data_IF_670390155067
#
_entry.id   IF_670390155067
#
_cell.length_a   1.000
_cell.length_b   1.000
_cell.length_c   1.000
_cell.angle_alpha   90.00
_cell.angle_beta   90.00
_cell.angle_gamma   90.00
#
_symmetry.space_group_name_H-M   'P 1'
#
loop_
_entity.id
_entity.type
_entity.pdbx_description
1 polymer ?
#
# COMPACT_ATOMS: atom_id res chain seq x y z
N UNK A 1 15.60 19.97 -18.65
CA UNK A 1 13.96 19.25 -18.85
C UNK A 1 13.69 19.07 -17.29
N UNK A 2 14.20 18.01 -16.62
CA UNK A 2 14.04 17.70 -15.20
C UNK A 2 13.73 19.17 -14.55
N UNK A 3 14.68 19.73 -14.54
CA UNK A 3 14.68 21.29 -13.78
C UNK A 3 13.68 22.26 -14.21
N UNK A 4 13.29 22.21 -15.00
CA UNK A 4 12.21 22.81 -15.57
C UNK A 4 10.79 22.57 -14.88
N UNK A 5 10.44 21.13 -14.56
CA UNK A 5 9.82 20.66 -13.91
C UNK A 5 9.80 20.63 -12.67
N UNK A 6 10.99 20.22 -12.11
CA UNK A 6 11.04 20.59 -10.42
C UNK A 6 10.83 19.10 -9.96
N UNK A 7 11.41 18.26 -11.17
CA UNK A 7 11.65 16.55 -10.34
C UNK A 7 12.88 16.09 -10.33
N UNK A 8 14.13 17.00 -10.23
CA UNK A 8 15.40 16.84 -9.87
C UNK A 8 16.01 15.49 -8.72
N UNK A 9 14.85 16.10 -8.07
CA UNK A 9 14.62 15.36 -6.56
C UNK A 9 14.21 13.83 -6.88
N UNK A 10 14.11 13.74 -8.08
CA UNK A 10 13.62 12.13 -8.19
C UNK A 10 14.59 10.94 -9.27
N UNK A 11 15.64 11.99 -8.99
CA UNK A 11 17.09 11.47 -10.20
C UNK A 11 18.35 11.83 -9.23
N UNK A 12 18.39 13.04 -8.31
CA UNK A 12 19.72 13.17 -7.44
C UNK A 12 19.54 12.02 -6.13
N UNK A 13 19.35 10.97 -6.28
CA UNK A 13 19.77 9.85 -5.24
C UNK A 13 20.81 9.21 -5.63
N UNK A 14 22.01 8.97 -4.86
CA UNK A 14 23.34 8.06 -5.24
C UNK A 14 22.70 6.61 -5.55
N UNK A 15 23.89 5.81 -6.25
CA UNK A 15 23.47 4.51 -6.34
C UNK A 15 23.01 3.64 -5.51
N UNK A 16 23.06 3.60 -4.24
CA UNK A 16 23.00 2.47 -2.67
C UNK A 16 21.57 3.14 -2.06
N UNK A 17 21.09 4.59 -2.88
CA UNK A 17 19.85 5.10 -2.55
C UNK A 17 18.68 4.11 -3.36
N UNK A 18 19.24 4.55 -4.54
CA UNK A 18 18.54 3.98 -5.41
C UNK A 18 17.76 2.13 -5.27
N UNK A 19 18.97 1.35 -5.20
CA UNK A 19 18.62 0.21 -4.37
C UNK A 19 17.87 0.19 -3.69
N UNK A 20 18.14 0.63 -2.33
CA UNK A 20 16.66 0.86 -1.34
C UNK A 20 15.63 1.08 -1.60
N UNK A 21 15.83 2.21 -2.86
CA UNK A 21 14.31 3.22 -3.49
C UNK A 21 13.48 1.95 -4.32
N UNK A 22 14.19 1.10 -4.63
CA UNK A 22 13.58 -0.10 -5.71
C UNK A 22 13.12 -0.82 -4.90
N UNK A 23 14.06 -1.44 -3.50
CA UNK A 23 13.16 -2.42 -2.45
C UNK A 23 12.41 -1.82 -1.46
N UNK A 24 11.90 -0.57 -1.61
CA UNK A 24 11.30 0.20 -0.43
C UNK A 24 9.66 -0.84 -0.59
N UNK A 25 9.27 -0.37 -2.04
CA UNK A 25 8.04 -1.36 -1.81
C UNK A 25 7.32 -2.69 -1.39
N UNK A 26 8.63 -3.25 -1.49
CA UNK A 26 8.71 -5.05 -1.13
C UNK A 26 8.78 -4.70 0.37
N UNK A 27 10.06 -3.69 1.07
CA UNK A 27 9.95 -3.65 2.23
C UNK A 27 8.32 -3.17 3.15
N UNK A 28 8.10 -2.49 2.91
CA UNK A 28 6.74 -1.72 2.78
C UNK A 28 5.40 -2.89 3.07
N UNK A 29 5.59 -3.74 1.85
CA UNK A 29 4.54 -4.85 1.69
C UNK A 29 4.80 -5.88 2.89
N UNK A 30 6.51 -6.23 2.96
CA UNK A 30 6.44 -7.14 4.13
C UNK A 30 5.99 -7.10 5.63
N UNK A 31 6.58 -5.77 6.01
CA UNK A 31 5.89 -4.83 6.96
C UNK A 31 4.30 -4.88 7.06
N UNK A 32 3.83 -4.75 6.46
CA UNK A 32 1.95 -4.64 6.53
C UNK A 32 1.72 -5.75 6.92
N UNK A 33 2.23 -6.85 5.79
CA UNK A 33 2.11 -7.87 6.45
C UNK A 33 1.82 -8.46 7.27
N UNK A 34 3.26 -8.21 8.35
CA UNK A 34 3.50 -8.47 9.50
C UNK A 34 2.59 -8.04 10.44
N UNK A 35 2.53 -6.46 10.16
CA UNK A 35 1.56 -5.79 11.32
C UNK A 35 0.15 -6.46 10.93
N UNK A 36 -0.72 -6.25 10.00
CA UNK A 36 -1.82 -7.28 10.12
C UNK A 36 -2.05 -8.33 10.19
N UNK A 37 -0.74 -9.41 10.47
CA UNK A 37 -1.13 -10.61 11.55
C UNK A 37 -0.84 -10.61 12.87
N UNK A 38 0.31 -9.54 13.18
CA UNK A 38 0.42 -9.23 14.57
C UNK A 38 -0.87 -8.60 15.53
N UNK A 39 -1.00 -7.57 14.96
CA UNK A 39 -2.09 -6.72 15.76
C UNK A 39 -3.38 -7.43 15.85
N UNK A 40 -4.13 -7.00 16.78
CA UNK A 40 -5.01 -7.14 17.41
C UNK A 40 -6.08 -6.69 15.91
N UNK A 41 -7.17 -7.35 15.81
CA UNK A 41 -8.15 -7.31 14.92
C UNK A 41 -9.77 -7.45 15.32
N UNK A 42 -10.91 -7.23 14.17
CA UNK A 42 -11.79 -7.40 14.39
C UNK A 42 -12.15 -8.48 13.07
N UNK A 43 -13.18 -9.16 13.44
CA UNK A 43 -13.27 -10.56 12.44
C UNK A 43 -14.71 -10.14 12.00
N UNK A 44 -14.95 -9.84 10.77
CA UNK A 44 -16.33 -9.79 10.27
C UNK A 44 -16.64 -10.49 9.05
N UNK A 45 -17.85 -11.01 8.60
CA UNK A 45 -18.61 -11.54 7.54
C UNK A 45 -18.40 -11.19 6.59
N UNK A 46 -17.99 -10.74 5.54
CA UNK A 46 -18.04 -9.66 3.98
C UNK A 46 -19.94 -10.51 3.60
N UNK A 47 -19.65 -10.12 2.11
CA UNK A 47 -20.94 -10.17 1.25
C UNK A 47 -20.56 -11.70 0.44
N UNK A 48 -19.00 -11.79 0.25
CA UNK A 48 -18.63 -12.77 -0.92
C UNK A 48 -18.81 -13.56 -0.24
N UNK A 49 -19.42 -14.86 -1.33
CA UNK A 49 -19.72 -16.42 -0.92
C UNK A 49 -18.84 -16.81 -1.59
N UNK A 50 -17.93 -17.91 -0.35
CA UNK A 50 -17.22 -18.91 -0.77
C UNK A 50 -17.95 -19.79 -2.37
N UNK A 51 -17.33 -20.46 -3.23
CA UNK A 51 -17.41 -20.90 -4.16
C UNK A 51 -18.07 -22.68 -3.77
N UNK A 52 -17.17 -22.93 -2.92
CA UNK A 52 -17.25 -24.51 -2.40
C UNK A 52 -18.03 -25.04 -1.50
N UNK A 53 -18.12 -23.95 -0.30
CA UNK A 53 -19.49 -23.89 0.52
C UNK A 53 -20.84 -23.07 0.66
N UNK A 54 -20.82 -21.89 -0.09
CA UNK A 54 -21.75 -20.98 -0.42
C UNK A 54 -22.00 -20.36 0.85
N UNK A 55 -21.24 -20.32 1.73
CA UNK A 55 -21.26 -19.48 2.80
C UNK A 55 -20.35 -18.56 2.99
N UNK A 56 -20.39 -16.74 3.31
CA UNK A 56 -20.03 -15.68 3.55
C UNK A 56 -18.79 -16.05 3.76
N UNK A 57 -17.63 -15.17 3.02
CA UNK A 57 -16.26 -15.05 3.67
C UNK A 57 -16.16 -14.40 4.87
N UNK A 58 -15.21 -14.89 5.87
CA UNK A 58 -14.63 -14.25 6.77
C UNK A 58 -13.65 -13.51 6.91
N UNK A 59 -13.79 -12.23 7.46
CA UNK A 59 -12.41 -11.46 6.94
C UNK A 59 -11.48 -10.49 8.37
N UNK A 60 -10.77 -10.86 8.06
CA UNK A 60 -10.01 -10.00 9.97
C UNK A 60 -9.19 -8.43 9.36
N UNK A 61 -10.33 -7.71 10.11
CA UNK A 61 -9.63 -6.32 10.11
C UNK A 61 -9.55 -5.46 10.91
N UNK A 62 -8.56 -5.13 10.24
CA UNK A 62 -7.14 -3.73 11.25
C UNK A 62 -6.51 -3.03 10.48
N UNK A 63 -7.24 -2.26 9.48
CA UNK A 63 -6.54 -1.44 8.83
C UNK A 63 -6.38 0.01 9.42
N UNK A 64 -7.39 0.61 10.11
CA UNK A 64 -6.74 1.53 11.18
C UNK A 64 -5.74 1.43 11.72
N UNK A 65 -5.30 0.12 12.60
CA UNK A 65 -4.69 -0.17 13.22
C UNK A 65 -2.93 0.13 12.68
N UNK A 66 -3.15 -0.82 11.88
CA UNK A 66 -2.05 -0.54 10.70
C UNK A 66 -1.56 0.52 10.71
N UNK A 67 -2.70 1.32 10.06
CA UNK A 67 -2.40 3.17 9.28
C UNK A 67 -1.99 3.83 10.25
N UNK A 68 -2.56 3.83 11.57
CA UNK A 68 -2.21 4.46 12.59
C UNK A 68 -0.95 4.39 12.95
N UNK A 69 -0.41 2.92 13.38
CA UNK A 69 0.95 2.61 13.65
C UNK A 69 2.28 2.83 12.32
N UNK A 70 1.46 2.96 11.48
CA UNK A 70 2.51 3.38 10.03
C UNK A 70 2.75 4.88 9.83
N UNK A 71 1.71 5.59 10.39
CA UNK A 71 1.98 7.05 10.57
C UNK A 71 2.59 7.64 11.75
N UNK A 72 2.68 6.61 13.11
CA UNK A 72 3.36 6.76 14.18
C UNK A 72 5.20 6.45 14.15
N UNK A 73 4.88 5.48 13.17
CA UNK A 73 6.71 5.08 12.88
C UNK A 73 7.29 5.76 11.64
N UNK A 74 6.79 6.52 10.97
CA UNK A 74 7.14 7.50 10.17
C UNK A 74 7.38 8.84 10.76
N UNK A 75 6.58 9.25 11.57
CA UNK A 75 6.20 10.56 12.06
C UNK A 75 7.56 10.67 13.45
N UNK A 76 7.83 9.69 13.62
CA UNK A 76 9.11 9.75 14.83
C UNK A 76 10.67 9.31 14.43
N UNK A 77 10.34 8.60 13.11
CA UNK A 77 11.34 8.08 11.85
C UNK A 77 12.00 7.13 12.86
N UNK A 78 11.08 6.11 13.41
CA UNK A 78 10.98 4.74 13.89
C UNK A 78 11.94 3.83 12.96
N UNK A 79 13.38 3.47 13.33
CA UNK A 79 13.70 2.47 12.24
C UNK A 79 14.24 3.27 11.19
N UNK A 80 15.11 4.60 11.76
CA UNK A 80 15.73 5.67 11.04
C UNK A 80 15.59 5.97 9.51
N UNK A 81 14.26 6.24 8.99
CA UNK A 81 14.13 6.46 7.70
C UNK A 81 13.62 7.98 7.39
N UNK A 82 14.21 8.54 6.78
CA UNK A 82 13.79 10.08 6.77
C UNK A 82 12.70 10.03 6.31
N UNK A 83 11.61 11.80 7.03
CA UNK A 83 10.51 11.56 6.64
C UNK A 83 10.11 11.88 5.00
N UNK A 84 10.92 12.12 4.65
CA UNK A 84 11.28 12.76 3.05
C UNK A 84 11.44 11.83 1.83
N UNK A 85 11.87 10.18 2.68
CA UNK A 85 12.21 9.44 1.64
C UNK A 85 11.23 8.60 1.19
N UNK A 86 9.64 8.34 1.14
CA UNK A 86 8.69 8.20 0.29
C UNK A 86 8.58 9.11 -0.81
N UNK A 87 8.98 10.76 -0.77
CA UNK A 87 8.71 11.15 -2.00
C UNK A 87 9.81 11.44 -2.98
N UNK A 88 11.28 11.26 -2.26
CA UNK A 88 12.47 11.79 -3.09
C UNK A 88 12.45 10.04 -3.88
N UNK A 89 12.26 9.32 -3.19
CA UNK A 89 12.79 7.64 -3.88
C UNK A 89 11.56 7.12 -4.66
N UNK A 90 10.52 7.98 -5.22
CA UNK A 90 9.31 7.80 -5.46
C UNK A 90 9.39 6.86 -7.03
N UNK A 91 10.50 7.75 -7.97
CA UNK A 91 10.22 7.07 -9.15
C UNK A 91 11.33 5.60 -9.27
N UNK A 92 12.20 5.38 -8.43
CA UNK A 92 12.35 3.66 -8.54
C UNK A 92 11.72 3.30 -7.40
N UNK A 93 10.97 3.14 -6.70
CA UNK A 93 9.85 3.02 -5.95
C UNK A 93 8.74 2.47 -7.08
N UNK A 94 8.21 3.42 -7.83
CA UNK A 94 7.63 3.11 -8.89
C UNK A 94 7.75 1.81 -9.51
N UNK A 95 9.32 1.65 -10.14
CA UNK A 95 9.65 0.63 -10.76
C UNK A 95 9.80 -0.65 -9.86
N UNK A 96 10.13 -0.43 -8.95
CA UNK A 96 10.26 -1.72 -7.89
C UNK A 96 9.04 -2.22 -7.59
N UNK A 97 7.96 -1.28 -7.37
CA UNK A 97 6.40 -1.97 -6.83
C UNK A 97 5.76 -2.44 -8.34
N UNK A 98 6.02 -2.03 -9.10
CA UNK A 98 6.29 -2.42 -10.55
C UNK A 98 6.42 -4.00 -11.01
N UNK A 99 7.43 -4.15 -10.72
CA UNK A 99 8.28 -5.57 -10.77
C UNK A 99 7.38 -6.49 -9.79
N UNK A 100 7.71 -5.66 -8.61
CA UNK A 100 6.73 -6.52 -7.48
C UNK A 100 5.39 -7.47 -8.05
N UNK A 101 4.38 -6.28 -8.23
CA UNK A 101 3.13 -6.96 -8.93
C UNK A 101 3.24 -7.32 -9.78
N UNK A 102 3.54 -7.31 -11.13
CA UNK A 102 4.20 -8.25 -11.81
C UNK A 102 4.49 -9.76 -11.53
N UNK A 103 5.42 -9.90 -11.06
CA UNK A 103 5.93 -11.15 -10.26
C UNK A 103 4.56 -11.48 -9.51
N UNK A 104 3.63 -11.00 -8.69
CA UNK A 104 2.88 -11.34 -7.48
C UNK A 104 2.01 -11.83 -8.40
N UNK A 105 1.47 -11.47 -9.58
CA UNK A 105 0.55 -11.74 -10.95
C UNK A 105 0.62 -12.82 -11.43
N UNK A 106 2.13 -12.99 -11.98
CA UNK A 106 2.63 -14.42 -12.66
C UNK A 106 2.35 -15.56 -11.73
N UNK A 107 3.19 -15.04 -10.10
CA UNK A 107 2.86 -15.99 -8.88
C UNK A 107 1.27 -16.39 -8.56
N UNK A 108 0.49 -15.70 -8.53
CA UNK A 108 -1.04 -15.93 -7.85
C UNK A 108 -1.90 -16.65 -9.50
N UNK A 109 -1.31 -16.66 -10.51
CA UNK A 109 -2.03 -16.84 -11.75
C UNK A 109 -1.58 -18.48 -12.44
N UNK A 110 0.42 -18.57 -12.01
CA UNK A 110 0.55 -19.86 -11.98
C UNK A 110 0.26 -20.78 -10.88
N UNK A 111 0.50 -20.49 -9.70
CA UNK A 111 -0.01 -21.35 -8.49
C UNK A 111 -1.34 -21.37 -8.36
N UNK A 112 -2.52 -20.66 -8.29
CA UNK A 112 -3.85 -20.94 -8.35
C UNK A 112 -4.83 -22.10 -8.59
N UNK A 113 -5.41 -23.02 -8.62
CA UNK A 113 -6.46 -23.36 -9.19
C UNK A 113 -7.58 -22.87 -10.31
N UNK A 114 -7.23 -23.33 -11.42
CA UNK A 114 -8.04 -22.51 -12.58
C UNK A 114 -9.55 -22.25 -11.96
N UNK A 115 -9.82 -21.12 -12.07
CA UNK A 115 -11.04 -20.55 -11.57
C UNK A 115 -12.54 -20.80 -12.62
N UNK A 116 -13.06 -19.67 -12.70
CA UNK A 116 -13.91 -19.25 -14.31
C UNK A 116 -12.90 -18.96 -15.58
N UNK A 117 -12.03 -18.33 -15.51
CA UNK A 117 -10.85 -18.44 -16.44
C UNK A 117 -10.01 -19.30 -16.80
N UNK A 118 -9.32 -20.06 -17.53
CA UNK A 118 -9.00 -21.31 -17.93
C UNK A 118 -7.95 -20.70 -18.73
N UNK A 119 -7.61 -19.82 -19.19
CA UNK A 119 -7.09 -19.44 -20.08
C UNK A 119 -5.99 -18.52 -19.40
N UNK A 120 -4.30 -19.09 -18.98
CA UNK A 120 -3.76 -18.27 -17.77
C UNK A 120 -3.36 -16.81 -18.44
N UNK A 121 -3.72 -16.57 -19.70
CA UNK A 121 -2.68 -15.27 -20.39
C UNK A 121 -3.75 -14.29 -19.59
N UNK A 122 -5.00 -14.59 -20.15
CA UNK A 122 -6.62 -13.98 -19.93
C UNK A 122 -6.35 -14.10 -18.43
N UNK A 123 -6.14 -14.79 -17.61
CA UNK A 123 -6.39 -14.69 -16.40
C UNK A 123 -5.05 -13.79 -15.18
N UNK A 124 -4.29 -13.30 -16.43
CA UNK A 124 -3.65 -11.96 -15.63
C UNK A 124 -3.97 -10.73 -15.84
N UNK A 125 -5.01 -10.85 -16.82
CA UNK A 125 -6.20 -9.66 -16.80
C UNK A 125 -7.35 -9.27 -15.59
N UNK A 126 -7.67 -10.68 -15.94
CA UNK A 126 -9.46 -11.17 -15.05
C UNK A 126 -9.36 -11.24 -13.25
N UNK A 127 -7.60 -11.90 -13.34
CA UNK A 127 -7.90 -12.95 -12.02
C UNK A 127 -8.15 -14.46 -12.29
N UNK A 128 -7.32 -15.03 -11.42
CA UNK A 128 -7.66 -16.40 -11.16
C UNK A 128 -8.78 -16.94 -10.30
N UNK A 129 -8.42 -16.76 -8.56
CA UNK A 129 -8.92 -17.27 -7.64
C UNK A 129 -9.60 -15.60 -7.65
N UNK A 130 -11.00 -16.19 -7.01
CA UNK A 130 -11.78 -15.27 -6.48
C UNK A 130 -11.50 -14.62 -5.44
N UNK A 131 -10.65 -14.48 -4.35
CA UNK A 131 -10.00 -14.15 -3.39
C UNK A 131 -9.02 -15.21 -2.93
N UNK A 132 -7.73 -14.86 -2.61
CA UNK A 132 -7.18 -15.59 -2.06
C UNK A 132 -6.69 -15.46 -0.45
N UNK A 133 -6.63 -15.89 0.01
CA UNK A 133 -6.76 -15.72 1.66
C UNK A 133 -5.99 -16.83 2.15
N UNK A 134 -4.97 -16.62 2.54
CA UNK A 134 -3.51 -17.25 3.43
C UNK A 134 -3.72 -17.36 5.05
N UNK A 135 -3.31 -18.15 6.09
CA UNK A 135 -2.75 -18.94 7.12
C UNK A 135 -4.30 -19.16 7.82
N UNK A 136 -5.24 -19.64 7.39
CA UNK A 136 -6.54 -19.97 7.46
C UNK A 136 -7.18 -18.14 8.06
N UNK A 137 -7.73 -17.32 6.82
CA UNK A 137 -7.82 -16.38 6.76
C UNK A 137 -7.79 -15.03 7.83
N UNK A 138 -6.35 -15.16 8.23
CA UNK A 138 -5.49 -14.19 8.89
C UNK A 138 -5.45 -13.49 8.02
N UNK A 139 -4.77 -13.49 6.49
CA UNK A 139 -4.89 -12.14 5.84
C UNK A 139 -5.83 -12.57 4.32
N UNK A 140 -6.08 -11.65 4.15
CA UNK A 140 -6.76 -11.77 2.72
C UNK A 140 -6.29 -10.83 1.49
N UNK A 141 -5.97 -11.43 0.70
CA UNK A 141 -5.17 -10.39 -0.21
C UNK A 141 -5.24 -9.33 -0.63
N UNK A 142 -6.64 -9.05 -1.07
CA UNK A 142 -6.97 -7.77 -1.43
C UNK A 142 -7.02 -6.94 -0.69
N UNK A 143 -7.84 -7.22 0.78
CA UNK A 143 -7.79 -6.46 1.93
C UNK A 143 -6.45 -5.80 2.15
N UNK A 144 -5.33 -6.58 2.10
CA UNK A 144 -4.12 -6.54 2.48
C UNK A 144 -3.09 -5.48 1.17
N UNK A 145 -3.73 -5.93 0.45
CA UNK A 145 -3.42 -4.61 -0.84
C UNK A 145 -3.79 -2.84 -0.63
N UNK A 146 -5.20 -3.44 -0.48
CA UNK A 146 -5.81 -2.27 -0.07
C UNK A 146 -5.45 -1.13 1.40
N UNK A 147 -5.01 -2.35 2.25
CA UNK A 147 -4.91 -1.06 3.17
C UNK A 147 -2.71 -0.55 3.22
N UNK A 148 -1.98 -1.29 2.37
CA UNK A 148 -0.80 -0.75 1.89
C UNK A 148 -1.02 0.65 0.93
N UNK A 149 -1.98 0.23 -0.28
CA UNK A 149 -2.41 1.43 -1.24
C UNK A 149 -2.60 2.39 -0.49
N UNK A 150 -3.88 2.50 0.57
CA UNK A 150 -4.31 3.11 1.34
C UNK A 150 -3.51 4.31 2.31
N UNK A 151 -2.73 3.88 2.78
CA UNK A 151 -1.68 3.67 3.93
C UNK A 151 -0.45 4.96 3.45
N UNK A 152 -0.25 4.15 2.01
CA UNK A 152 1.13 4.58 1.52
C UNK A 152 0.80 5.84 0.40
N UNK A 153 -0.87 6.45 -0.05
CA UNK A 153 -0.76 7.56 -0.52
C UNK A 153 -0.66 8.62 0.52
N UNK A 154 -1.42 8.69 1.66
CA UNK A 154 -1.00 9.49 2.89
C UNK A 154 0.08 9.67 3.11
N UNK A 155 1.05 8.63 3.69
CA UNK A 155 2.05 8.32 3.62
C UNK A 155 3.71 9.24 2.40
N UNK A 156 2.77 9.18 1.46
CA UNK A 156 3.96 9.78 0.06
C UNK A 156 3.16 11.44 0.23
N UNK A 157 1.76 11.72 0.43
CA UNK A 157 1.50 12.71 0.45
C UNK A 157 2.28 14.10 1.76
N UNK A 158 2.53 13.01 2.79
CA UNK A 158 2.65 13.56 4.03
C UNK A 158 4.81 14.14 4.00
N UNK A 159 5.02 13.11 3.33
CA UNK A 159 6.43 12.39 2.90
C UNK A 159 6.89 13.97 2.07
N UNK A 160 6.39 14.19 0.58
CA UNK A 160 6.06 15.19 0.12
C UNK A 160 6.31 16.61 1.07
N UNK A 161 4.98 16.59 1.72
CA UNK A 161 5.09 18.22 2.74
C UNK A 161 5.78 17.87 3.47
N UNK A 162 6.82 17.04 4.46
CA UNK A 162 8.37 17.01 4.59
C UNK A 162 9.04 17.55 3.83
N UNK A 163 9.22 17.26 3.12
CA UNK A 163 10.52 17.44 1.87
C UNK A 163 10.08 18.91 1.46
N UNK A 164 9.15 19.27 0.96
CA UNK A 164 8.83 20.73 0.94
C UNK A 164 9.15 21.67 2.23
N UNK A 165 8.37 21.17 2.94
CA UNK A 165 9.03 21.90 4.29
C UNK A 165 10.76 22.13 4.75
N UNK A 166 11.33 21.01 4.37
CA UNK A 166 12.82 21.01 4.69
C UNK A 166 13.60 22.09 3.25
N UNK A 167 12.65 22.15 1.74
CA UNK A 167 13.52 23.12 0.97
C UNK A 167 13.39 24.43 1.47
N UNK A 168 11.96 25.07 1.53
CA UNK A 168 11.39 26.49 1.15
C UNK A 168 11.33 27.13 3.00
N UNK A 169 11.28 25.79 4.00
CA UNK A 169 10.87 26.24 5.65
C UNK A 169 10.06 27.69 5.20
N UNK A 170 10.50 28.82 5.79
CA UNK A 170 9.12 29.51 6.07
C UNK A 170 8.49 30.07 4.96
N UNK A 171 8.66 30.30 3.75
CA UNK A 171 8.01 30.36 2.47
C UNK A 171 7.69 29.17 1.71
N UNK A 172 7.42 28.18 2.63
CA UNK A 172 6.55 26.86 2.10
C UNK A 172 5.32 27.27 1.56
N UNK A 173 4.69 26.96 0.06
CA UNK A 173 3.40 26.90 0.09
C UNK A 173 2.29 26.32 1.06
N UNK A 174 1.57 26.81 2.04
CA UNK A 174 0.90 26.15 2.73
C UNK A 174 -0.93 25.34 2.21
N UNK A 175 -0.51 25.37 0.80
CA UNK A 175 -1.57 24.59 -0.07
C UNK A 175 -0.97 23.04 0.03
N UNK A 176 0.61 22.59 0.15
CA UNK A 176 0.92 21.54 0.13
C UNK A 176 0.46 20.68 1.19
N UNK A 177 0.37 21.51 2.32
CA UNK A 177 0.27 21.24 3.82
C UNK A 177 -1.24 20.59 3.83
N UNK A 178 -2.09 21.15 3.35
CA UNK A 178 -3.65 21.76 2.74
C UNK A 178 -3.87 19.98 2.40
N UNK A 179 -3.21 19.93 1.09
CA UNK A 179 -3.37 18.77 0.25
C UNK A 179 -3.10 17.04 0.87
N UNK A 180 -1.44 17.41 1.73
CA UNK A 180 -1.26 16.61 2.58
C UNK A 180 -2.65 15.76 3.39
N UNK A 181 -2.83 17.10 4.49
CA UNK A 181 -4.13 16.74 5.38
C UNK A 181 -5.28 16.50 4.75
N UNK A 182 -5.85 16.65 3.68
CA UNK A 182 -6.93 16.33 3.04
C UNK A 182 -6.57 14.62 2.83
N UNK A 183 -5.65 13.99 1.87
CA UNK A 183 -5.07 12.74 1.81
C UNK A 183 -5.40 12.08 2.77
N UNK A 184 -4.67 12.49 4.21
CA UNK A 184 -4.35 11.97 5.08
C UNK A 184 -5.77 11.79 5.87
N UNK A 185 -6.71 12.62 6.23
CA UNK A 185 -8.15 12.53 6.59
C UNK A 185 -9.04 11.68 5.98
N UNK A 186 -8.84 11.82 4.05
CA UNK A 186 -9.75 11.06 3.48
C UNK A 186 -9.18 9.19 3.77
N UNK A 187 -8.03 9.31 3.68
CA UNK A 187 -7.71 7.79 3.83
C UNK A 187 -8.15 7.03 5.56
N UNK A 188 -8.17 8.35 6.05
CA UNK A 188 -8.83 7.92 7.72
C UNK A 188 -10.08 7.66 7.93
N UNK A 189 -10.61 8.19 7.34
CA UNK A 189 -12.21 8.15 7.24
C UNK A 189 -12.10 6.51 6.86
N UNK A 190 -11.82 6.59 5.74
CA UNK A 190 -12.01 5.00 4.57
C UNK A 190 -11.36 3.82 5.40
N UNK A 191 -10.74 3.97 6.17
CA UNK A 191 -10.00 3.28 7.39
C UNK A 191 -10.82 3.16 8.42
N UNK A 192 -11.74 3.86 9.31
CA UNK A 192 -12.73 3.91 9.89
C UNK A 192 -13.90 3.30 9.45
N UNK A 193 -14.28 3.28 8.27
CA UNK A 193 -15.34 2.31 7.25
C UNK A 193 -14.96 1.22 6.79
N UNK A 194 -13.38 0.72 6.83
CA UNK A 194 -13.00 -0.23 6.48
C UNK A 194 -13.51 -1.71 6.07
N UNK A 195 -15.13 -1.42 7.02
CA UNK A 195 -15.94 -2.68 6.57
C UNK A 195 -16.30 -2.89 5.09
N UNK A 196 -17.11 -1.29 4.78
CA UNK A 196 -17.92 -0.70 3.50
C UNK A 196 -17.09 -1.71 2.56
N UNK A 197 -15.70 -1.77 2.61
CA UNK A 197 -14.84 -2.31 1.22
C UNK A 197 -15.13 -3.87 0.89
N UNK A 198 -16.03 -4.33 1.71
CA UNK A 198 -16.49 -5.71 1.58
C UNK A 198 -17.56 -5.78 1.28
N UNK A 199 -18.09 -4.98 0.65
CA UNK A 199 -19.40 -4.49 -0.24
C UNK A 199 -19.10 -4.09 -1.75
N UNK A 200 -17.80 -4.12 -1.85
CA UNK A 200 -17.20 -3.51 -3.56
C UNK A 200 -16.40 -4.72 -4.41
N UNK A 201 -16.70 -6.25 -3.35
CA UNK A 201 -16.87 -7.25 -4.05
C UNK A 201 -17.53 -7.44 -5.12
#
# INVERSE_FOLDING_TARGET
MAEALGIEHLTEISGGEAVWAFLTPLIVFAVFFVLQIVLPARRVTGYVKDRDTGEPRNYRLNGLLVFVIAHIVWAFEIGGLPRDWFYRSSLWAVVGGTVFCAIFAVWSVFTQPPGEIQNPWLALWEGRSQELQLFNNRIDIKMWWYVVGGTMLSLNALSGAAWHHGQFGGDANPGIYLYAAFWTFYTFDYFIWERVQLYTY
#
